data_IF_577988347708
#
_entry.id   IF_577988347708
#
_cell.length_a   1.000
_cell.length_b   1.000
_cell.length_c   1.000
_cell.angle_alpha   90.00
_cell.angle_beta   90.00
_cell.angle_gamma   90.00
#
_symmetry.space_group_name_H-M   'P 1'
#
loop_
_entity.id
_entity.type
_entity.pdbx_description
1 polymer ?
#
# COMPACT_ATOMS: atom_id res chain seq x y z
N UNK A 1 -7.43 8.57 -2.14
CA UNK A 1 -7.84 7.03 -2.88
C UNK A 1 -9.24 6.86 -2.95
N UNK A 2 -9.55 5.62 -4.30
CA UNK A 2 -11.21 6.23 -4.64
C UNK A 2 -11.21 4.26 -4.34
N UNK A 3 -11.98 3.79 -3.49
CA UNK A 3 -12.06 2.36 -3.41
C UNK A 3 -13.50 2.13 -3.81
N UNK A 4 -13.28 0.88 -4.57
CA UNK A 4 -14.43 0.09 -5.13
C UNK A 4 -14.68 -1.60 -4.82
N UNK A 5 -15.76 -1.71 -4.09
CA UNK A 5 -15.95 -3.25 -3.80
C UNK A 5 -16.89 -3.68 -4.12
N UNK A 6 -17.15 -4.97 -4.75
CA UNK A 6 -18.15 -5.66 -5.32
C UNK A 6 -17.98 -7.08 -4.84
N UNK A 7 -19.90 -7.89 -4.76
CA UNK A 7 -19.75 -9.11 -4.35
C UNK A 7 -19.02 -9.49 -3.11
N UNK A 8 -18.73 -9.01 -2.18
CA UNK A 8 -18.08 -8.97 -0.48
C UNK A 8 -19.10 -8.98 0.62
N UNK A 9 -19.35 -10.64 0.66
CA UNK A 9 -20.43 -10.25 2.30
C UNK A 9 -21.75 -9.87 1.96
N UNK A 10 -21.88 -8.68 2.98
CA UNK A 10 -23.43 -8.28 2.82
C UNK A 10 -23.23 -6.93 1.65
N UNK A 11 -22.11 -6.36 1.27
CA UNK A 11 -21.64 -5.85 0.10
C UNK A 11 -21.94 -6.25 -1.45
N UNK A 12 -23.63 -6.15 -1.87
CA UNK A 12 -23.69 -6.13 -3.53
C UNK A 12 -22.11 -5.32 -4.06
N UNK A 13 -22.38 -3.61 -3.73
CA UNK A 13 -21.46 -2.85 -4.15
C UNK A 13 -21.28 -1.88 -3.57
N UNK A 14 -19.93 -1.31 -3.03
CA UNK A 14 -19.74 -0.19 -2.75
C UNK A 14 -18.84 1.14 -3.15
N UNK A 15 -18.52 2.35 -3.14
CA UNK A 15 -17.93 2.75 -3.81
C UNK A 15 -17.74 4.20 -2.87
N UNK A 16 -16.70 4.18 -2.62
CA UNK A 16 -15.83 5.23 -0.79
C UNK A 16 -15.04 5.79 -1.61
N UNK A 17 -14.45 7.19 -1.14
CA UNK A 17 -13.23 7.84 -0.81
C UNK A 17 -12.48 7.97 0.18
N UNK A 18 -11.30 7.76 0.30
CA UNK A 18 -10.90 7.77 1.39
C UNK A 18 -10.25 9.58 1.27
N UNK A 19 -10.58 10.44 2.91
CA UNK A 19 -9.77 11.75 2.83
C UNK A 19 -9.45 11.70 4.42
N UNK A 20 -8.99 12.84 4.89
CA UNK A 20 -7.72 12.87 6.44
C UNK A 20 -8.56 11.99 7.50
N UNK A 21 -9.87 12.19 7.43
CA UNK A 21 -10.97 11.56 8.47
C UNK A 21 -11.88 11.15 7.65
N UNK A 22 -12.52 10.07 7.59
CA UNK A 22 -13.24 9.09 6.93
C UNK A 22 -14.03 8.16 7.95
N UNK A 23 -15.32 8.50 7.91
CA UNK A 23 -16.34 7.36 8.98
C UNK A 23 -17.40 6.97 8.17
N UNK A 24 -17.03 5.45 8.52
CA UNK A 24 -17.96 4.45 7.91
C UNK A 24 -19.21 4.64 9.06
N UNK A 25 -20.79 4.63 8.98
CA UNK A 25 -21.48 4.66 10.13
C UNK A 25 -23.11 3.82 9.20
N UNK A 26 -24.06 3.75 10.26
CA UNK A 26 -25.14 2.51 9.94
C UNK A 26 -25.09 1.13 10.85
N UNK A 27 -26.50 0.38 10.41
CA UNK A 27 -26.93 -0.42 11.32
C UNK A 27 -25.66 -1.54 11.38
N UNK A 28 -26.33 -2.43 12.17
CA UNK A 28 -25.49 -3.44 12.08
C UNK A 28 -25.51 -4.69 10.75
N UNK A 29 -24.55 -5.15 10.62
CA UNK A 29 -24.68 -5.96 9.32
C UNK A 29 -24.63 -5.91 7.75
N UNK A 30 -24.62 -4.18 8.03
CA UNK A 30 -24.90 -3.77 6.51
C UNK A 30 -23.37 -3.46 5.96
N UNK A 31 -22.40 -4.21 6.39
CA UNK A 31 -20.88 -4.44 5.56
C UNK A 31 -20.15 -3.14 5.81
N UNK A 32 -20.26 -2.44 7.03
CA UNK A 32 -19.09 -2.04 7.38
C UNK A 32 -17.93 -2.50 7.68
N UNK A 33 -18.11 -3.22 8.56
CA UNK A 33 -16.66 -4.73 8.83
C UNK A 33 -16.24 -5.04 7.31
N UNK A 34 -17.30 -5.61 6.28
CA UNK A 34 -16.26 -6.17 4.93
C UNK A 34 -15.70 -4.75 4.66
N UNK A 35 -16.37 -3.56 4.26
CA UNK A 35 -15.87 -2.63 3.76
C UNK A 35 -14.39 -2.06 4.02
N UNK A 36 -14.40 -2.21 6.08
CA UNK A 36 -12.95 -1.24 6.24
C UNK A 36 -11.92 -2.64 6.69
N UNK A 37 -12.17 -3.94 6.40
CA UNK A 37 -11.63 -5.49 6.24
C UNK A 37 -10.74 -5.39 5.10
N UNK A 38 -11.73 -4.87 3.92
CA UNK A 38 -11.62 -5.39 2.43
C UNK A 38 -10.35 -4.31 2.12
N UNK A 39 -10.24 -2.91 2.51
CA UNK A 39 -9.74 -1.73 2.55
C UNK A 39 -8.79 -1.85 3.74
N UNK A 40 -8.37 -2.20 4.67
CA UNK A 40 -7.39 -2.47 5.83
C UNK A 40 -5.82 -3.77 4.80
N UNK A 41 -7.02 -4.70 4.46
CA UNK A 41 -6.15 -6.09 3.42
C UNK A 41 -5.77 -5.86 2.57
N UNK A 42 -5.83 -4.70 1.96
CA UNK A 42 -5.51 -4.15 0.21
C UNK A 42 -4.30 -3.32 0.81
N UNK A 43 -4.43 -2.36 2.03
CA UNK A 43 -3.33 -1.39 2.28
C UNK A 43 -2.08 -2.33 2.99
N UNK A 44 -2.38 -2.99 3.64
CA UNK A 44 -1.73 -4.32 4.19
C UNK A 44 -1.05 -4.88 3.63
N UNK A 45 -1.34 -5.29 2.37
CA UNK A 45 -0.67 -6.53 1.75
C UNK A 45 -0.18 -5.44 0.70
N UNK A 46 -0.30 -4.03 -0.22
CA UNK A 46 -0.02 -3.64 -0.78
C UNK A 46 1.87 -2.94 -0.09
N UNK A 47 1.66 -2.32 1.21
CA UNK A 47 2.58 -2.45 2.22
C UNK A 47 3.10 -3.20 1.69
N UNK A 48 3.38 -4.47 1.92
CA UNK A 48 4.20 -5.63 1.82
C UNK A 48 4.70 -5.99 0.75
N UNK A 49 3.75 -5.79 -0.74
CA UNK A 49 4.44 -6.21 -1.62
C UNK A 49 5.35 -5.60 -2.35
N UNK A 50 5.50 -3.93 -1.64
CA UNK A 50 6.87 -2.89 -2.08
C UNK A 50 7.79 -3.00 -1.52
N UNK A 51 8.68 -3.16 -2.06
CA UNK A 51 10.44 -3.75 -1.88
C UNK A 51 11.00 -2.66 -3.07
N UNK A 52 12.19 -1.74 -2.38
CA UNK A 52 12.69 -1.19 -3.34
C UNK A 52 13.65 -2.01 -2.78
N UNK A 53 14.45 -2.90 -4.11
CA UNK A 53 15.67 -2.90 -4.73
C UNK A 53 16.88 -2.18 -4.48
N UNK A 54 17.58 -2.84 -3.53
CA UNK A 54 18.65 -1.83 -3.30
C UNK A 54 19.96 -2.81 -4.21
N UNK A 55 20.93 -1.65 -4.86
CA UNK A 55 22.20 -2.39 -5.99
C UNK A 55 23.13 -3.37 -4.94
N UNK A 56 23.52 -4.25 -5.61
CA UNK A 56 24.31 -5.21 -4.63
C UNK A 56 25.15 -4.54 -4.12
N UNK A 57 26.48 -3.76 -5.19
CA UNK A 57 27.33 -2.50 -4.87
C UNK A 57 27.16 -2.54 -3.38
N UNK A 58 25.46 -1.53 -3.26
CA UNK A 58 26.27 -0.64 -1.88
C UNK A 58 25.75 -1.78 -0.52
N UNK A 59 25.06 -3.22 -0.79
CA UNK A 59 24.90 -3.57 0.06
C UNK A 59 26.31 -4.27 0.52
N UNK A 60 27.15 -4.40 -0.52
CA UNK A 60 28.41 -5.37 -0.24
C UNK A 60 29.29 -3.73 0.09
N UNK A 61 29.30 -2.60 0.17
CA UNK A 61 29.80 -1.51 1.06
C UNK A 61 29.35 -1.41 2.21
N UNK A 62 27.98 -1.58 2.89
CA UNK A 62 27.28 -1.58 4.10
C UNK A 62 28.11 -2.63 4.64
N UNK A 63 28.12 -3.55 4.52
CA UNK A 63 28.69 -5.16 4.75
C UNK A 63 30.91 -5.06 5.19
N UNK A 64 31.40 -4.26 3.79
CA UNK A 64 32.48 -3.89 4.34
C UNK A 64 32.95 -2.63 5.05
N UNK A 65 32.32 -1.69 5.16
CA UNK A 65 32.27 -0.01 5.54
C UNK A 65 31.39 -0.23 7.02
N UNK A 66 30.92 -0.93 6.97
CA UNK A 66 30.03 -0.91 8.07
C UNK A 66 28.56 0.39 8.54
N UNK A 67 28.78 1.05 7.29
CA UNK A 67 27.79 2.47 7.05
C UNK A 67 28.01 2.80 5.51
N UNK A 68 26.31 3.17 4.97
CA UNK A 68 26.44 3.79 3.75
C UNK A 68 25.59 4.89 3.80
N UNK A 69 25.55 6.11 3.05
CA UNK A 69 24.91 7.24 2.56
C UNK A 69 23.89 6.73 1.49
N UNK A 70 22.43 6.36 1.25
CA UNK A 70 21.73 6.44 0.17
C UNK A 70 21.44 8.01 -0.39
N UNK A 71 21.61 8.21 -1.73
CA UNK A 71 20.51 9.24 -2.23
C UNK A 71 19.30 8.39 -2.38
N UNK A 72 18.36 9.31 -1.51
CA UNK A 72 16.52 8.77 -1.88
C UNK A 72 16.12 9.56 -3.48
N UNK A 73 16.89 10.50 -3.73
CA UNK A 73 16.52 10.96 -5.12
C UNK A 73 16.91 10.31 -6.46
N UNK A 74 17.77 9.32 -5.90
CA UNK A 74 18.19 7.89 -7.18
C UNK A 74 16.99 7.09 -7.18
N UNK A 75 15.85 6.87 -6.15
CA UNK A 75 14.98 5.84 -6.00
C UNK A 75 13.69 6.75 -6.43
N UNK A 76 13.43 8.32 -5.91
CA UNK A 76 12.58 8.55 -6.25
C UNK A 76 12.26 8.89 -8.10
N UNK A 77 13.43 9.14 -8.51
CA UNK A 77 13.40 9.24 -10.10
C UNK A 77 13.16 8.41 -10.99
N UNK A 78 12.76 7.34 -10.13
CA UNK A 78 12.42 5.84 -10.79
C UNK A 78 10.87 4.91 -10.02
N UNK A 79 10.31 6.32 -9.41
CA UNK A 79 9.03 5.80 -8.30
C UNK A 79 8.23 5.04 -9.30
N UNK A 80 7.74 5.45 -10.20
CA UNK A 80 7.00 4.88 -11.61
C UNK A 80 7.16 3.86 -11.70
N UNK A 81 8.52 3.29 -12.19
CA UNK A 81 8.91 1.73 -12.82
C UNK A 81 9.12 1.16 -11.43
N UNK A 82 8.98 1.59 -10.06
CA UNK A 82 9.38 0.66 -8.38
C UNK A 82 7.50 0.27 -8.48
N UNK A 83 6.66 1.73 -8.65
CA UNK A 83 5.51 1.18 -8.87
C UNK A 83 4.86 0.37 -8.87
N UNK A 84 5.05 -0.01 -10.88
CA UNK A 84 4.69 -0.68 -11.65
C UNK A 84 5.05 -2.39 -11.50
N UNK A 85 6.23 -2.18 -10.85
CA UNK A 85 6.50 -3.80 -10.51
C UNK A 85 5.55 -4.14 -9.31
N UNK A 86 5.11 -3.57 -8.38
CA UNK A 86 4.21 -3.73 -7.23
C UNK A 86 2.89 -4.19 -7.26
N UNK A 87 2.47 -3.24 -8.69
CA UNK A 87 1.10 -3.47 -9.52
C UNK A 87 0.95 -4.68 -9.84
#
# INVERSE_FOLDING_TARGET
>A
MKIKVKNLGALKQAEFTLSDFTILCGNNNTGKTYATYALFGFLYTWRRMFSIKIKKDQIDRLLADGVIRLDIQEYVEQAEQIIAQGC
#
